data_IF_022311997002
#
_entry.id   IF_022311997002
#
_cell.length_a   1.000
_cell.length_b   1.000
_cell.length_c   1.000
_cell.angle_alpha   90.00
_cell.angle_beta   90.00
_cell.angle_gamma   90.00
#
_symmetry.space_group_name_H-M   'P 1'
#
loop_
_entity.id
_entity.type
_entity.pdbx_description
1 polymer ?
#
# COMPACT_ATOMS: atom_id res chain seq x y z
N UNK A 1 -3.02 25.41 53.38
CA UNK A 1 -2.35 24.37 53.68
C UNK A 1 -2.24 24.32 51.41
N UNK A 2 -1.01 23.63 51.03
CA UNK A 2 -1.01 23.93 50.00
C UNK A 2 -0.67 22.26 49.24
N UNK A 3 -1.91 22.03 48.78
CA UNK A 3 -2.07 20.32 48.07
C UNK A 3 -0.66 20.20 47.16
N UNK A 4 0.39 19.37 47.15
CA UNK A 4 0.65 19.31 45.99
C UNK A 4 0.28 18.25 45.34
N UNK A 5 -0.35 18.75 43.93
CA UNK A 5 -0.80 17.68 43.26
C UNK A 5 0.67 17.11 42.58
N UNK A 6 0.38 15.34 43.48
CA UNK A 6 1.07 14.02 42.41
C UNK A 6 0.99 14.18 40.88
N UNK A 7 1.94 14.33 40.18
CA UNK A 7 2.27 14.40 39.10
C UNK A 7 1.94 12.77 38.66
N UNK A 8 0.53 12.57 37.82
CA UNK A 8 0.61 11.10 37.78
C UNK A 8 2.03 10.61 36.77
N UNK A 9 2.42 9.27 37.72
CA UNK A 9 3.73 8.33 37.03
C UNK A 9 3.30 8.09 35.93
N UNK A 10 4.09 8.69 35.02
CA UNK A 10 4.22 8.26 33.51
C UNK A 10 4.26 6.52 33.33
N UNK A 11 3.84 6.06 32.81
CA UNK A 11 4.07 4.75 32.55
C UNK A 11 4.94 4.19 31.69
N UNK A 12 6.02 4.39 32.38
CA UNK A 12 7.43 4.03 31.54
C UNK A 12 7.82 2.33 31.48
N UNK A 13 6.53 1.14 31.84
CA UNK A 13 7.24 -0.14 32.26
C UNK A 13 7.64 -0.10 30.64
N UNK A 14 7.98 -1.53 29.98
CA UNK A 14 8.05 -2.22 29.21
C UNK A 14 7.07 -2.54 28.32
N UNK A 15 5.70 -2.46 28.53
CA UNK A 15 4.63 -2.75 28.26
C UNK A 15 3.87 -0.97 28.00
N UNK A 16 4.34 0.20 28.29
CA UNK A 16 3.45 1.46 28.19
C UNK A 16 3.56 1.28 26.73
N UNK A 17 3.15 2.26 26.15
CA UNK A 17 2.08 2.80 24.85
C UNK A 17 3.74 3.23 24.02
N UNK A 18 4.80 3.69 24.65
CA UNK A 18 5.79 4.34 24.17
C UNK A 18 6.75 3.74 24.11
N UNK A 19 7.00 2.55 24.73
CA UNK A 19 8.05 1.52 24.44
C UNK A 19 7.87 0.13 23.51
N UNK A 20 6.40 -0.62 23.96
CA UNK A 20 5.88 -1.18 23.26
C UNK A 20 6.33 -1.51 21.65
N UNK A 21 5.80 -0.63 20.71
CA UNK A 21 6.42 -0.47 19.41
C UNK A 21 7.86 -0.34 19.05
N UNK A 22 8.65 -0.34 20.02
CA UNK A 22 9.96 0.01 19.44
C UNK A 22 10.93 -1.38 19.37
N UNK A 23 11.98 -0.97 18.27
CA UNK A 23 12.41 -2.51 17.92
C UNK A 23 13.03 -2.93 19.55
N UNK A 24 13.41 -2.54 20.14
CA UNK A 24 14.00 -3.12 21.73
C UNK A 24 13.15 -3.72 22.86
N UNK A 25 11.39 -3.69 21.96
CA UNK A 25 10.37 -4.21 22.69
C UNK A 25 10.80 -5.78 22.90
N UNK A 26 9.78 -6.17 24.50
CA UNK A 26 10.00 -7.87 24.52
C UNK A 26 8.82 -8.13 23.20
N UNK A 27 7.86 -7.40 23.00
CA UNK A 27 6.45 -7.97 22.07
C UNK A 27 7.50 -8.82 20.99
N UNK A 28 8.24 -8.83 20.51
CA UNK A 28 8.80 -9.59 19.31
C UNK A 28 9.12 -11.02 19.73
N UNK A 29 9.82 -11.33 21.53
CA UNK A 29 9.80 -12.66 21.41
C UNK A 29 8.48 -13.31 22.27
N UNK A 30 7.19 -12.76 22.39
CA UNK A 30 6.41 -13.28 23.12
C UNK A 30 5.31 -13.78 21.93
N UNK A 31 4.49 -14.65 22.17
CA UNK A 31 3.30 -15.55 21.35
C UNK A 31 2.37 -14.48 21.13
N UNK A 32 2.08 -13.98 20.55
CA UNK A 32 1.08 -12.77 19.95
C UNK A 32 -0.42 -13.62 19.75
N UNK A 33 -0.20 -14.80 18.98
CA UNK A 33 -1.08 -15.24 18.71
C UNK A 33 -1.88 -16.03 19.76
N UNK A 34 -1.48 -16.68 20.90
CA UNK A 34 -1.70 -17.49 22.18
C UNK A 34 -2.08 -16.57 22.92
N UNK A 35 -1.11 -15.06 22.88
CA UNK A 35 -2.50 -13.95 23.68
C UNK A 35 -3.57 -13.19 23.28
N UNK A 36 -3.84 -13.57 21.98
CA UNK A 36 -4.83 -12.57 21.30
C UNK A 36 -6.38 -14.30 21.54
N UNK A 37 -5.63 -15.18 21.80
CA UNK A 37 -6.85 -16.15 22.07
C UNK A 37 -6.88 -15.92 23.30
N UNK A 38 -6.07 -15.85 24.24
CA UNK A 38 -6.35 -15.54 25.64
C UNK A 38 -7.49 -14.52 25.96
N UNK A 39 -7.01 -13.39 25.30
CA UNK A 39 -8.23 -12.05 25.51
C UNK A 39 -9.43 -12.58 24.67
N UNK A 40 -9.84 -12.99 23.76
CA UNK A 40 -10.80 -13.66 23.41
C UNK A 40 -11.21 -15.08 24.43
N UNK A 41 -10.95 -15.57 24.95
CA UNK A 41 -11.19 -16.19 25.62
C UNK A 41 -11.96 -15.96 26.97
N UNK A 42 -11.04 -15.07 27.64
CA UNK A 42 -11.04 -14.39 29.03
C UNK A 42 -12.07 -13.08 28.78
N UNK A 43 -12.67 -12.85 27.21
CA UNK A 43 -13.31 -11.66 27.61
C UNK A 43 -14.50 -10.90 28.40
N UNK A 44 -15.18 -11.92 29.10
CA UNK A 44 -16.20 -11.16 29.99
C UNK A 44 -15.66 -11.12 31.50
N UNK A 45 -14.33 -11.79 31.50
CA UNK A 45 -13.88 -11.31 33.29
C UNK A 45 -12.46 -10.74 33.39
N UNK A 46 -12.07 -10.48 32.12
CA UNK A 46 -10.70 -9.37 32.08
C UNK A 46 -10.90 -7.85 31.63
N UNK A 47 -12.27 -7.76 30.96
CA UNK A 47 -12.40 -6.28 30.25
C UNK A 47 -13.40 -5.76 30.74
N UNK A 48 -13.21 -4.45 31.01
CA UNK A 48 -14.74 -3.51 31.75
C UNK A 48 -15.51 -2.96 30.57
N UNK A 49 -16.85 -2.89 30.37
CA UNK A 49 -17.63 -2.50 29.43
C UNK A 49 -16.92 -1.29 28.73
N UNK A 50 -16.46 -0.12 29.03
CA UNK A 50 -15.58 0.57 28.34
C UNK A 50 -14.36 -0.02 27.41
N UNK A 51 -13.80 -0.75 28.28
CA UNK A 51 -12.54 -0.68 27.44
C UNK A 51 -12.58 -1.82 26.47
N UNK A 52 -14.35 -2.67 26.67
CA UNK A 52 -14.49 -3.61 25.61
C UNK A 52 -14.69 -2.87 24.48
N UNK A 53 -15.83 -1.72 24.45
CA UNK A 53 -15.93 -0.72 23.71
C UNK A 53 -14.60 0.27 22.79
N UNK A 54 -14.03 0.52 23.87
CA UNK A 54 -12.86 0.67 22.87
C UNK A 54 -12.18 0.26 22.21
N UNK A 55 -12.17 -1.64 22.58
CA UNK A 55 -11.24 -2.77 21.82
C UNK A 55 -12.41 -2.70 20.68
N UNK A 56 -13.50 -2.72 20.45
CA UNK A 56 -14.37 -2.93 19.65
C UNK A 56 -14.56 -1.52 18.38
N UNK A 57 -14.34 -0.36 18.96
CA UNK A 57 -13.90 0.78 18.14
C UNK A 57 -12.64 0.77 17.31
N UNK A 58 -11.45 0.03 17.80
CA UNK A 58 -10.34 -0.31 17.28
C UNK A 58 -10.11 -1.06 16.13
N UNK A 59 -11.35 -2.17 15.50
CA UNK A 59 -11.33 -3.20 14.62
C UNK A 59 -11.88 -2.25 13.35
N UNK A 60 -11.35 -3.06 12.68
CA UNK A 60 -12.04 -2.51 10.58
C UNK A 60 -13.31 -2.37 11.18
N UNK A 61 -14.29 -1.36 10.54
CA UNK A 61 -14.84 -1.14 10.32
C UNK A 61 -16.21 -2.36 9.89
N UNK A 62 -15.95 -3.07 9.29
CA UNK A 62 -16.63 -4.52 9.11
C UNK A 62 -16.70 -5.49 10.31
N UNK A 63 -15.59 -5.32 11.04
CA UNK A 63 -16.10 -6.07 12.06
C UNK A 63 -16.30 -5.12 13.53
N UNK A 64 -17.11 -4.28 12.94
CA UNK A 64 -17.73 -3.20 14.40
C UNK A 64 -18.87 -3.76 14.73
N UNK A 65 -19.08 -5.08 15.95
CA UNK A 65 -20.49 -5.42 16.36
C UNK A 65 -20.59 -4.84 17.37
N UNK A 66 -21.54 -4.18 17.91
CA UNK A 66 -21.97 -3.74 19.49
C UNK A 66 -23.02 -5.15 20.07
N UNK A 67 -22.98 -6.10 19.86
CA UNK A 67 -24.11 -7.57 20.27
C UNK A 67 -23.93 -7.57 21.67
N UNK A 68 -24.68 -7.81 22.68
CA UNK A 68 -25.43 -7.89 23.94
C UNK A 68 -25.43 -9.47 24.06
N UNK A 69 -24.90 -9.91 25.10
CA UNK A 69 -25.47 -11.22 25.60
C UNK A 69 -26.48 -11.01 26.34
N UNK A 70 -27.00 -12.14 26.76
CA UNK A 70 -28.56 -12.43 27.73
C UNK A 70 -27.96 -11.83 29.32
N UNK A 71 -27.37 -11.66 29.47
CA UNK A 71 -26.54 -10.77 30.77
C UNK A 71 -26.17 -9.52 30.85
N UNK A 72 -26.64 -8.87 29.64
CA UNK A 72 -26.23 -7.39 28.98
C UNK A 72 -25.22 -7.18 29.29
N UNK A 73 -24.45 -8.04 28.42
CA UNK A 73 -22.80 -7.79 28.23
C UNK A 73 -22.15 -7.60 27.10
N UNK A 74 -21.39 -6.71 26.30
CA UNK A 74 -20.80 -6.63 25.32
C UNK A 74 -20.08 -7.82 24.73
N UNK A 75 -20.31 -8.98 23.97
CA UNK A 75 -19.88 -9.87 22.95
C UNK A 75 -18.57 -9.45 22.52
N UNK A 76 -17.59 -10.09 22.15
CA UNK A 76 -16.48 -9.96 21.69
C UNK A 76 -17.17 -10.58 19.93
N UNK A 77 -16.72 -9.30 19.44
CA UNK A 77 -17.25 -9.71 17.04
C UNK A 77 -16.05 -10.67 16.67
N UNK A 78 -15.16 -11.03 17.34
CA UNK A 78 -14.57 -11.70 16.89
C UNK A 78 -14.35 -13.25 17.80
N UNK A 79 -14.41 -13.97 16.83
CA UNK A 79 -14.25 -15.49 17.32
C UNK A 79 -13.37 -16.05 17.47
N UNK A 80 -12.86 -16.95 18.48
CA UNK A 80 -11.31 -17.85 18.26
C UNK A 80 -11.06 -18.25 16.49
N UNK A 81 -12.17 -19.15 16.22
CA UNK A 81 -11.83 -19.71 15.00
C UNK A 81 -11.57 -19.15 13.90
N UNK A 82 -12.01 -17.63 14.15
CA UNK A 82 -11.54 -16.85 12.77
C UNK A 82 -10.19 -16.11 13.13
N UNK A 83 -9.69 -15.92 14.52
CA UNK A 83 -8.39 -16.00 14.44
C UNK A 83 -7.19 -16.92 14.41
N UNK A 84 -7.52 -17.78 14.60
CA UNK A 84 -6.54 -19.40 13.80
C UNK A 84 -6.42 -20.19 12.87
N UNK A 85 -8.04 -19.51 12.12
CA UNK A 85 -8.05 -19.65 10.33
C UNK A 85 -7.69 -18.76 9.68
N UNK A 86 -8.02 -17.86 10.28
CA UNK A 86 -8.04 -16.76 8.80
C UNK A 86 -6.31 -15.97 8.22
N UNK A 87 -6.25 -16.53 7.14
CA UNK A 87 -5.06 -16.01 6.57
C UNK A 87 -4.41 -14.98 6.85
N UNK A 88 -5.05 -13.87 7.00
CA UNK A 88 -4.95 -12.10 7.06
C UNK A 88 -4.25 -12.10 8.86
N UNK A 89 -4.93 -12.62 9.55
CA UNK A 89 -4.32 -12.54 10.78
C UNK A 89 -3.45 -13.20 10.98
N UNK A 90 -3.07 -14.80 9.99
CA UNK A 90 -2.01 -15.33 10.46
C UNK A 90 -0.71 -14.60 9.55
N UNK A 91 -1.03 -14.22 8.51
CA UNK A 91 0.27 -13.56 8.22
C UNK A 91 0.50 -12.12 8.97
N UNK A 92 -0.37 -11.12 9.37
CA UNK A 92 -0.52 -10.49 9.65
C UNK A 92 0.44 -10.31 11.11
N UNK A 93 0.45 -11.21 11.81
CA UNK A 93 1.16 -11.35 12.94
C UNK A 93 2.60 -11.27 13.11
N UNK A 94 3.57 -12.39 11.67
CA UNK A 94 5.02 -11.75 11.91
C UNK A 94 5.25 -10.56 11.18
N UNK A 95 4.38 -10.48 10.27
CA UNK A 95 4.43 -9.15 9.39
C UNK A 95 4.43 -8.23 10.25
N UNK A 96 3.73 -7.92 11.31
CA UNK A 96 3.92 -6.90 12.42
C UNK A 96 5.18 -6.98 13.47
N UNK A 97 5.61 -8.46 13.55
CA UNK A 97 6.77 -8.18 14.42
C UNK A 97 8.45 -7.92 13.60
N UNK A 98 8.18 -8.01 12.35
CA UNK A 98 9.36 -7.50 11.32
C UNK A 98 9.24 -6.06 11.37
N UNK A 99 7.62 -5.79 10.69
CA UNK A 99 8.00 -4.39 11.16
C UNK A 99 8.25 -3.56 12.29
N UNK A 100 7.63 -4.06 13.60
CA UNK A 100 8.24 -3.53 14.58
C UNK A 100 9.72 -3.81 14.60
N UNK A 101 10.50 -4.95 14.76
CA UNK A 101 11.84 -4.86 14.68
C UNK A 101 12.85 -3.95 13.58
N UNK A 102 11.88 -3.77 12.44
CA UNK A 102 12.52 -2.85 11.17
C UNK A 102 12.43 -1.01 11.81
N UNK A 103 12.38 -1.12 12.95
CA UNK A 103 11.57 0.21 13.58
C UNK A 103 10.41 1.37 12.78
N UNK A 104 9.77 0.81 12.53
CA UNK A 104 8.73 1.18 11.06
C UNK A 104 7.74 2.15 12.25
N UNK A 105 7.42 1.87 13.43
CA UNK A 105 6.46 2.22 14.33
C UNK A 105 7.48 2.89 14.68
N UNK A 106 8.49 3.41 15.19
CA UNK A 106 9.36 4.38 15.90
C UNK A 106 9.35 6.05 15.25
N UNK A 107 9.32 6.98 16.16
CA UNK A 107 8.75 8.20 15.86
C UNK A 107 9.92 8.69 14.80
N UNK A 108 11.08 8.17 14.94
CA UNK A 108 12.12 8.71 13.79
C UNK A 108 11.72 8.47 11.97
N UNK A 109 10.73 7.23 11.98
CA UNK A 109 10.70 6.55 10.72
C UNK A 109 9.45 7.32 10.29
N UNK A 110 8.15 6.80 10.94
CA UNK A 110 7.40 8.41 10.74
C UNK A 110 7.06 9.40 10.86
N UNK A 111 8.50 10.34 11.24
CA UNK A 111 8.15 11.78 10.84
C UNK A 111 9.15 11.99 9.45
N UNK A 112 10.02 10.97 8.96
CA UNK A 112 10.84 10.66 8.20
C UNK A 112 9.56 10.55 6.69
N UNK A 113 8.76 9.12 7.12
CA UNK A 113 7.46 8.95 5.89
C UNK A 113 6.80 10.23 5.82
N UNK A 114 6.16 10.50 6.73
CA UNK A 114 5.30 11.85 6.69
C UNK A 114 6.39 12.75 5.64
N UNK A 115 7.45 13.07 5.97
CA UNK A 115 8.38 14.05 5.37
C UNK A 115 8.08 13.80 4.07
N UNK A 116 8.22 12.29 3.41
CA UNK A 116 8.64 11.85 2.18
C UNK A 116 7.47 11.98 1.54
N UNK A 117 5.72 11.68 2.01
CA UNK A 117 4.63 12.14 1.61
C UNK A 117 4.09 13.57 1.13
N UNK A 118 4.58 14.73 2.39
CA UNK A 118 4.75 15.86 2.20
C UNK A 118 5.15 16.03 1.27
N UNK A 119 7.01 15.62 0.79
CA UNK A 119 7.97 16.23 -0.69
C UNK A 119 7.38 15.89 -1.84
N UNK A 120 6.96 14.59 -1.97
CA UNK A 120 5.79 14.00 -2.86
C UNK A 120 4.77 14.58 -3.77
N UNK A 121 4.27 15.15 -2.31
CA UNK A 121 2.66 16.22 -2.82
C UNK A 121 3.04 17.54 -3.84
N UNK A 122 4.13 18.53 -2.55
CA UNK A 122 4.64 19.30 -3.29
C UNK A 122 5.51 18.94 -4.53
N UNK A 123 5.29 17.65 -5.26
CA UNK A 123 6.15 17.97 -6.55
C UNK A 123 7.60 17.79 -6.33
N UNK A 124 8.11 18.01 -5.03
CA UNK A 124 10.05 17.73 -5.30
C UNK A 124 10.52 16.84 -5.24
N UNK A 125 9.65 15.19 -5.46
CA UNK A 125 9.98 13.99 -5.64
C UNK A 125 10.29 14.02 -7.52
N UNK A 126 9.21 14.68 -8.05
CA UNK A 126 9.39 14.73 -9.47
C UNK A 126 10.98 15.40 -9.97
N UNK A 127 11.15 16.66 -9.36
CA UNK A 127 12.37 17.23 -9.21
C UNK A 127 13.29 16.88 -9.05
N UNK A 128 13.63 16.13 -7.95
CA UNK A 128 15.04 15.15 -7.61
C UNK A 128 15.25 13.78 -8.85
N UNK A 129 14.08 13.22 -8.85
CA UNK A 129 14.26 12.38 -10.13
C UNK A 129 14.42 12.82 -11.38
N UNK A 130 14.06 14.04 -11.57
CA UNK A 130 14.30 14.77 -13.35
C UNK A 130 15.67 15.21 -13.01
N UNK A 131 16.86 15.11 -11.90
CA UNK A 131 18.22 15.91 -11.87
C UNK A 131 19.04 14.58 -11.93
N UNK A 132 18.49 13.29 -11.30
CA UNK A 132 19.34 12.26 -11.05
C UNK A 132 19.40 11.49 -12.44
N UNK A 133 18.16 11.40 -13.07
CA UNK A 133 18.29 10.93 -14.37
C UNK A 133 19.27 11.83 -15.36
N UNK A 134 18.59 12.96 -15.22
CA UNK A 134 19.74 13.91 -16.10
C UNK A 134 21.04 13.53 -15.74
N UNK A 135 21.68 13.70 -14.55
CA UNK A 135 23.00 13.21 -13.92
C UNK A 135 23.32 11.85 -14.89
N UNK A 136 22.64 10.81 -14.42
CA UNK A 136 22.41 9.20 -15.31
C UNK A 136 22.94 8.85 -16.56
N UNK A 137 22.05 9.83 -16.87
CA UNK A 137 22.43 10.20 -18.71
C UNK A 137 23.25 10.46 -19.17
N UNK A 138 23.74 11.77 -18.38
CA UNK A 138 24.65 12.64 -18.90
C UNK A 138 26.14 11.57 -18.58
N UNK A 139 26.18 10.87 -17.50
CA UNK A 139 27.22 10.26 -17.38
C UNK A 139 27.29 8.80 -18.20
N UNK A 140 26.52 8.05 -18.26
CA UNK A 140 26.66 7.36 -19.45
C UNK A 140 26.83 7.89 -21.21
N UNK A 141 26.54 9.12 -21.54
CA UNK A 141 26.89 9.98 -22.79
C UNK A 141 28.57 10.11 -22.96
N UNK A 142 28.77 10.70 -21.49
CA UNK A 142 29.81 11.44 -21.18
C UNK A 142 31.11 9.32 -21.47
N UNK A 143 30.56 8.50 -21.10
CA UNK A 143 31.24 7.26 -21.14
C UNK A 143 31.44 6.28 -22.63
N UNK A 144 30.19 7.01 -23.11
CA UNK A 144 30.53 6.34 -24.89
C UNK A 144 31.47 7.13 -25.28
N UNK A 145 31.28 8.17 -24.97
CA UNK A 145 32.34 9.36 -25.95
C UNK A 145 33.57 9.23 -25.87
N UNK A 146 33.75 8.87 -24.88
CA UNK A 146 35.62 8.34 -24.23
C UNK A 146 36.07 7.25 -24.69
N UNK A 147 34.73 6.35 -25.64
CA UNK A 147 35.44 5.20 -26.41
C UNK A 147 35.95 5.58 -27.81
N UNK A 148 37.21 5.34 -28.48
CA UNK A 148 37.70 5.56 -29.45
C UNK A 148 37.04 5.52 -30.98
N UNK A 149 36.42 6.88 -31.82
CA UNK A 149 35.81 5.99 -32.71
C UNK A 149 36.22 5.42 -34.38
N UNK A 150 36.52 4.46 -34.10
CA UNK A 150 37.42 3.53 -35.27
C UNK A 150 37.66 2.01 -34.86
N UNK A 151 35.94 1.92 -34.45
CA UNK A 151 35.40 0.28 -34.85
C UNK A 151 34.13 0.61 -35.64
N UNK A 152 34.11 0.17 -36.26
CA UNK A 152 31.90 0.69 -36.93
C UNK A 152 31.98 -1.01 -36.78
N UNK A 153 31.54 -2.05 -35.86
CA UNK A 153 30.73 -2.92 -36.40
C UNK A 153 29.48 -2.85 -35.65
N UNK A 154 28.40 -3.44 -36.26
CA UNK A 154 26.88 -2.86 -36.08
C UNK A 154 26.59 -4.19 -35.54
N UNK A 155 26.55 -4.48 -33.91
CA UNK A 155 25.56 -5.40 -33.54
C UNK A 155 24.53 -4.38 -33.12
N UNK A 156 23.30 -4.35 -33.47
CA UNK A 156 22.08 -3.60 -32.65
C UNK A 156 21.61 -4.82 -31.99
N UNK A 157 22.20 -4.72 -30.87
CA UNK A 157 22.05 -6.00 -29.64
C UNK A 157 20.52 -5.45 -28.89
N UNK A 158 19.38 -5.61 -29.44
CA UNK A 158 17.82 -5.71 -29.11
C UNK A 158 18.42 -6.18 -27.77
N UNK A 159 17.59 -5.38 -26.66
CA UNK A 159 17.96 -5.76 -25.33
C UNK A 159 16.81 -7.28 -24.56
N UNK A 160 17.92 -8.45 -24.69
CA UNK A 160 17.20 -9.38 -24.16
C UNK A 160 16.97 -9.09 -22.37
N UNK A 161 15.74 -9.09 -22.09
CA UNK A 161 16.10 -8.95 -20.76
C UNK A 161 15.87 -10.83 -19.95
N UNK A 162 16.73 -10.91 -18.78
CA UNK A 162 16.96 -12.08 -18.38
C UNK A 162 15.89 -12.50 -18.10
N UNK A 163 15.09 -13.56 -17.86
CA UNK A 163 14.61 -14.89 -17.07
C UNK A 163 13.14 -14.41 -16.88
N UNK A 164 12.44 -14.69 -18.03
CA UNK A 164 10.75 -15.24 -17.38
C UNK A 164 10.81 -16.36 -18.35
N UNK A 165 10.83 -17.27 -17.98
CA UNK A 165 11.05 -18.92 -19.06
C UNK A 165 9.41 -19.07 -19.12
N UNK A 166 8.62 -18.62 -20.54
CA UNK A 166 7.43 -18.51 -21.04
C UNK A 166 7.47 -19.60 -21.91
N UNK A 167 7.44 -21.22 -21.90
CA UNK A 167 7.28 -22.73 -22.54
C UNK A 167 6.13 -22.33 -22.91
N UNK A 168 5.59 -22.49 -24.44
CA UNK A 168 4.58 -22.58 -24.87
C UNK A 168 3.70 -21.87 -25.46
N UNK A 169 3.71 -22.05 -27.19
CA UNK A 169 2.48 -21.98 -27.58
C UNK A 169 1.90 -20.84 -28.21
N UNK A 170 2.53 -20.84 -29.52
CA UNK A 170 1.98 -19.50 -30.58
C UNK A 170 0.66 -19.99 -30.87
N UNK A 171 -0.34 -18.62 -30.63
CA UNK A 171 -1.93 -18.79 -31.41
C UNK A 171 -1.70 -17.50 -32.30
N UNK A 172 -1.59 -17.36 -33.20
CA UNK A 172 -1.75 -16.14 -33.97
C UNK A 172 -3.51 -15.67 -34.56
N UNK A 173 -3.33 -14.55 -33.91
CA UNK A 173 -4.93 -13.89 -34.19
C UNK A 173 -4.11 -12.53 -35.15
N UNK A 174 -5.25 -12.38 -35.91
CA UNK A 174 -5.34 -11.50 -37.44
C UNK A 174 -5.51 -10.52 -37.16
N UNK A 175 -4.59 -9.65 -38.10
CA UNK A 175 -4.29 -8.03 -38.62
C UNK A 175 -5.49 -7.72 -38.45
N UNK A 176 -6.23 -6.43 -37.76
CA UNK A 176 -7.29 -5.61 -37.88
C UNK A 176 -6.25 -4.50 -38.11
N UNK A 177 -6.74 -4.63 -40.03
CA UNK A 177 -6.56 -3.43 -40.80
C UNK A 177 -7.82 -1.72 -40.17
N UNK A 178 -7.38 -0.45 -39.60
CA UNK A 178 -8.17 0.63 -39.58
C UNK A 178 -8.24 1.15 -40.61
N UNK A 179 -9.38 1.15 -41.25
CA UNK A 179 -9.63 2.16 -42.63
C UNK A 179 -10.46 3.27 -41.63
N UNK A 180 -9.67 4.29 -42.60
CA UNK A 180 -9.91 6.00 -42.61
C UNK A 180 -10.96 5.99 -43.40
N UNK A 181 -12.08 7.13 -43.04
CA UNK A 181 -13.04 7.25 -43.73
C UNK A 181 -12.69 8.83 -44.81
N UNK A 182 -12.87 8.41 -45.91
CA UNK A 182 -12.77 9.50 -46.74
C UNK A 182 -13.78 10.04 -46.91
N UNK A 183 -13.60 11.51 -46.29
CA UNK A 183 -14.87 12.63 -46.78
C UNK A 183 -14.46 12.75 -48.43
N UNK A 184 -15.84 12.80 -48.55
CA UNK A 184 -16.29 13.23 -50.28
C UNK A 184 -17.08 14.28 -50.72
N UNK A 185 -16.05 15.05 -51.16
CA UNK A 185 -16.68 16.31 -51.23
C UNK A 185 -16.88 16.42 -52.96
N UNK A 186 -17.59 16.83 -53.60
CA UNK A 186 -18.38 17.13 -54.98
C UNK A 186 -19.85 17.33 -55.23
N UNK A 187 -20.92 18.08 -56.05
CA UNK A 187 -20.31 18.73 -56.63
C UNK A 187 -21.41 19.36 -57.14
N UNK A 188 -21.55 20.69 -57.49
CA UNK A 188 -22.39 21.51 -58.21
C UNK A 188 -23.02 20.97 -59.17
N UNK A 189 -24.50 21.58 -59.65
CA UNK A 189 -25.28 21.65 -61.18
C UNK A 189 -26.98 21.51 -60.84
N UNK A 190 -27.86 22.68 -60.56
CA UNK A 190 -28.33 23.64 -61.65
C UNK A 190 -29.48 22.56 -62.44
N UNK A 191 -30.61 22.94 -62.02
CA UNK A 191 -31.74 23.31 -62.46
C UNK A 191 -33.05 21.98 -63.88
N UNK A 192 -33.97 22.00 -63.30
CA UNK A 192 -35.00 22.38 -64.05
C UNK A 192 -36.39 21.90 -63.99
N UNK A 193 -37.28 23.11 -63.28
CA UNK A 193 -38.60 22.57 -63.43
C UNK A 193 -39.61 22.15 -64.76
N UNK A 194 -40.85 22.00 -65.12
CA UNK A 194 -41.71 22.60 -64.74
C UNK A 194 -43.13 21.75 -65.07
N UNK A 195 -44.07 22.10 -63.84
CA UNK A 195 -46.00 21.70 -64.62
C UNK A 195 -46.67 20.89 -63.98
N UNK A 196 -47.16 21.22 -63.01
CA UNK A 196 -49.02 21.02 -62.78
C UNK A 196 -49.34 20.26 -63.79
N UNK A 197 -50.97 19.76 -63.73
CA UNK A 197 -51.84 20.18 -62.67
C UNK A 197 -52.86 19.04 -62.17
N UNK A 198 -53.83 18.80 -61.20
CA UNK A 198 -54.61 18.54 -60.50
C UNK A 198 -55.36 18.87 -59.15
#
# INVERSE_FOLDING_TARGET
MSSSAKRPKRNTGPWSSLRILNSTSPILSKDLHGFLVTCISGWNDNYNEAEKRTIIDSLPPQYRKYELDGGGRLVCPISIDFLLEDAYVKAAIPKFKRDVSDGYYEKGWQNQARKALQERQDGKFDAYLQEHAEQVFAEQQARDDSSNPDQADVVSSDGEWPGMSANGRRKSLPRTQVRRPKTNRGALGVRDSPTDPG
#
